data_IF_971250952819
#
_entry.id   IF_971250952819
#
_cell.length_a   1.000
_cell.length_b   1.000
_cell.length_c   1.000
_cell.angle_alpha   90.00
_cell.angle_beta   90.00
_cell.angle_gamma   90.00
#
_symmetry.space_group_name_H-M   'P 1'
#
loop_
_entity.id
_entity.type
_entity.pdbx_description
1 polymer ?
#
# COMPACT_ATOMS: atom_id res chain seq x y z
N UNK A 1 7.42 -32.60 -12.18
CA UNK A 1 8.77 -32.29 -11.26
C UNK A 1 8.29 -31.72 -10.01
N UNK A 2 8.29 -32.14 -8.91
CA UNK A 2 8.25 -31.71 -7.66
C UNK A 2 9.42 -31.06 -7.05
N UNK A 3 9.12 -29.70 -6.91
CA UNK A 3 9.75 -28.92 -6.56
C UNK A 3 10.21 -29.31 -5.12
N UNK A 4 11.45 -28.90 -4.94
CA UNK A 4 12.53 -29.26 -3.56
C UNK A 4 11.27 -28.38 -2.67
N UNK A 5 11.27 -29.26 -1.61
CA UNK A 5 10.28 -29.22 -0.05
C UNK A 5 10.21 -27.68 -0.20
N UNK A 6 10.90 -26.95 0.27
CA UNK A 6 10.89 -25.34 0.36
C UNK A 6 10.47 -24.24 -0.54
N UNK A 7 10.70 -24.71 -1.95
CA UNK A 7 10.05 -23.89 -2.52
C UNK A 7 8.18 -24.23 -2.93
N UNK A 8 8.00 -25.28 -2.39
CA UNK A 8 6.79 -26.16 -2.39
C UNK A 8 5.91 -25.22 -1.46
N UNK A 9 6.41 -24.50 -0.46
CA UNK A 9 5.93 -23.53 1.16
C UNK A 9 5.98 -22.54 0.38
N UNK A 10 6.38 -21.87 -0.70
CA UNK A 10 6.31 -20.48 -0.90
C UNK A 10 4.19 -20.73 -1.62
N UNK A 11 3.70 -21.86 -2.08
CA UNK A 11 2.16 -21.44 -2.24
C UNK A 11 1.55 -21.97 -1.41
N UNK A 12 1.89 -22.15 -0.26
CA UNK A 12 0.86 -22.47 0.66
C UNK A 12 -0.13 -21.10 1.58
N UNK A 13 0.46 -19.62 1.34
CA UNK A 13 0.11 -18.88 1.84
C UNK A 13 0.22 -17.62 0.78
N UNK A 14 -0.89 -16.35 0.78
CA UNK A 14 -0.48 -15.46 -0.31
C UNK A 14 0.61 -14.60 0.30
N UNK A 15 0.92 -14.17 1.08
CA UNK A 15 1.80 -13.39 2.23
C UNK A 15 3.11 -13.92 1.69
N UNK A 16 3.49 -15.18 1.19
CA UNK A 16 4.83 -15.68 1.43
C UNK A 16 5.60 -15.08 0.15
N UNK A 17 4.74 -15.42 -1.56
CA UNK A 17 5.17 -15.45 -2.26
C UNK A 17 5.18 -13.81 -2.92
N UNK A 18 3.89 -13.13 -2.32
CA UNK A 18 3.82 -11.87 -2.64
C UNK A 18 4.25 -10.95 -2.05
N UNK A 19 5.04 -10.50 -0.61
CA UNK A 19 5.53 -9.88 0.08
C UNK A 19 7.06 -10.28 -0.39
N UNK A 20 7.14 -11.51 -0.87
CA UNK A 20 8.54 -11.79 -1.26
C UNK A 20 9.06 -11.27 -2.88
N UNK A 21 7.98 -11.50 -3.91
CA UNK A 21 8.18 -10.45 -4.65
C UNK A 21 8.03 -9.22 -4.75
N UNK A 22 6.62 -8.58 -3.91
CA UNK A 22 7.21 -7.13 -3.73
C UNK A 22 8.90 -6.59 -3.89
N UNK A 23 9.15 -6.62 -2.16
CA UNK A 23 10.50 -6.38 -1.54
C UNK A 23 11.52 -6.66 -2.75
N UNK A 24 11.81 -8.03 -3.54
CA UNK A 24 12.52 -7.98 -4.57
C UNK A 24 12.42 -7.18 -5.94
N UNK A 25 11.41 -7.16 -6.26
CA UNK A 25 10.81 -5.89 -7.47
C UNK A 25 10.82 -4.13 -6.73
N UNK A 26 10.52 -4.26 -5.61
CA UNK A 26 11.28 -2.55 -4.88
C UNK A 26 12.73 -2.65 -5.38
N UNK A 27 13.90 -3.75 -5.19
CA UNK A 27 15.02 -3.69 -4.93
C UNK A 27 15.75 -3.46 -6.55
N UNK A 28 14.99 -3.88 -7.35
CA UNK A 28 14.68 -4.34 -8.93
C UNK A 28 14.99 -2.58 -9.70
N UNK A 29 13.50 -2.59 -9.45
CA UNK A 29 12.78 -1.40 -9.85
C UNK A 29 13.62 0.53 -9.57
N UNK A 30 13.98 0.47 -8.50
CA UNK A 30 14.74 1.06 -8.07
C UNK A 30 16.45 1.20 -8.40
N UNK A 31 16.65 -0.04 -8.42
CA UNK A 31 18.15 -0.34 -9.24
C UNK A 31 18.43 0.25 -10.45
N UNK A 32 17.17 -0.32 -11.52
CA UNK A 32 17.12 0.29 -12.64
C UNK A 32 16.62 1.96 -13.01
N UNK A 33 15.69 2.56 -12.22
CA UNK A 33 15.36 3.32 -12.53
C UNK A 33 16.51 4.55 -12.22
N UNK A 34 17.54 4.03 -11.09
CA UNK A 34 18.70 5.19 -10.16
C UNK A 34 19.85 4.92 -11.14
N UNK A 35 19.78 3.28 -11.62
CA UNK A 35 21.20 3.39 -11.93
C UNK A 35 21.25 2.61 -13.49
N UNK A 36 20.15 2.73 -13.68
CA UNK A 36 20.13 1.97 -15.45
C UNK A 36 20.82 2.49 -16.12
N UNK A 37 20.71 3.87 -16.86
CA UNK A 37 21.50 4.44 -17.37
C UNK A 37 23.22 4.10 -17.38
N UNK A 38 23.77 4.50 -15.81
CA UNK A 38 25.00 3.84 -15.44
C UNK A 38 25.12 2.25 -16.25
N UNK A 39 24.62 1.27 -15.88
CA UNK A 39 24.73 0.26 -16.11
C UNK A 39 24.10 -0.37 -17.64
N UNK A 40 24.19 0.93 -18.34
CA UNK A 40 24.00 0.83 -19.98
C UNK A 40 22.70 -0.05 -20.55
N UNK A 41 21.27 0.05 -19.50
CA UNK A 41 20.38 0.05 -20.18
C UNK A 41 19.21 1.13 -20.25
N UNK A 42 18.61 0.92 -21.03
CA UNK A 42 17.60 2.42 -21.49
C UNK A 42 17.27 2.72 -20.08
N UNK A 43 16.63 4.02 -20.03
CA UNK A 43 15.76 4.36 -18.97
C UNK A 43 14.43 4.11 -19.38
N UNK A 44 13.84 3.21 -18.16
CA UNK A 44 12.44 2.70 -18.26
C UNK A 44 11.69 3.94 -17.66
N UNK A 45 10.38 3.75 -18.59
CA UNK A 45 9.28 4.78 -19.11
C UNK A 45 8.15 4.21 -19.32
N UNK A 46 7.13 5.30 -19.08
CA UNK A 46 5.34 5.28 -19.17
C UNK A 46 5.35 6.32 -19.35
N UNK A 47 5.40 6.91 -20.58
CA UNK A 47 5.20 8.38 -20.54
C UNK A 47 6.02 9.33 -21.01
N UNK A 48 6.63 8.66 -18.97
CA UNK A 48 7.94 9.37 -18.27
C UNK A 48 8.67 8.74 -17.36
N UNK A 49 9.94 8.74 -16.99
CA UNK A 49 10.16 7.73 -16.24
C UNK A 49 10.25 7.86 -14.63
N UNK A 50 9.53 8.83 -14.39
CA UNK A 50 8.72 9.69 -13.15
C UNK A 50 7.55 8.52 -12.99
N UNK A 51 6.69 8.80 -14.35
CA UNK A 51 5.59 8.07 -14.22
C UNK A 51 5.37 6.33 -13.83
N UNK A 52 6.91 5.99 -14.40
CA UNK A 52 7.14 4.80 -14.75
C UNK A 52 7.10 4.25 -12.89
N UNK A 53 8.17 5.00 -12.47
CA UNK A 53 8.46 4.86 -11.08
C UNK A 53 7.40 4.97 -10.35
N UNK A 54 6.44 5.86 -10.13
CA UNK A 54 5.25 6.20 -9.41
C UNK A 54 4.08 5.07 -10.02
N UNK A 55 3.79 4.21 -10.86
CA UNK A 55 3.80 3.13 -11.33
C UNK A 55 4.16 1.87 -10.15
N UNK A 56 5.43 1.80 -10.69
CA UNK A 56 5.93 0.54 -10.29
C UNK A 56 5.93 0.56 -8.32
N UNK A 57 6.01 2.06 -8.32
CA UNK A 57 6.15 1.88 -7.01
C UNK A 57 4.73 1.28 -5.70
N UNK A 58 3.89 2.14 -6.67
CA UNK A 58 2.37 2.38 -5.86
C UNK A 58 1.25 0.71 -6.16
N UNK A 59 1.53 0.79 -7.59
CA UNK A 59 0.57 -0.34 -8.39
C UNK A 59 1.63 -1.41 -8.05
N UNK A 60 2.49 -1.71 -8.52
CA UNK A 60 3.75 -2.68 -8.52
C UNK A 60 4.09 -2.95 -6.91
N UNK A 61 4.69 -2.73 -6.02
CA UNK A 61 4.87 -2.78 -4.57
C UNK A 61 4.07 -2.27 -3.97
N UNK A 62 3.14 -1.16 -3.94
CA UNK A 62 1.89 -1.16 -2.93
C UNK A 62 0.62 -2.40 -3.53
N UNK A 63 0.66 -2.57 -4.61
CA UNK A 63 -0.66 -3.25 -4.97
C UNK A 63 -0.08 -4.98 -4.78
N UNK A 64 1.03 -5.79 -4.93
CA UNK A 64 1.30 -6.94 -4.42
C UNK A 64 1.41 -7.08 -2.92
N UNK A 65 1.75 -5.85 -2.08
CA UNK A 65 1.59 -5.75 -0.57
C UNK A 65 0.22 -5.80 -0.21
N UNK A 66 -0.41 -5.00 -0.71
CA UNK A 66 -2.05 -5.02 -0.41
C UNK A 66 -2.71 -6.67 -0.58
N UNK A 67 -2.63 -7.00 -1.76
CA UNK A 67 -2.94 -8.74 -2.08
C UNK A 67 -2.05 -9.47 -1.23
N UNK A 68 -0.69 -9.24 -0.94
CA UNK A 68 -0.37 -10.28 0.45
C UNK A 68 -1.17 -10.08 1.81
N UNK A 69 -1.18 -8.60 1.92
CA UNK A 69 -1.84 -8.75 3.32
C UNK A 69 -3.54 -9.09 3.58
N UNK A 70 -4.13 -9.05 2.27
CA UNK A 70 -5.73 -9.06 2.50
C UNK A 70 -6.08 -10.45 1.78
N UNK A 71 -5.26 -10.86 1.18
CA UNK A 71 -5.60 -12.60 1.07
C UNK A 71 -5.46 -13.58 1.97
N UNK A 72 -4.52 -12.52 3.30
CA UNK A 72 -4.09 -13.38 4.17
C UNK A 72 -5.07 -13.22 4.85
N UNK A 73 -5.35 -12.09 5.16
CA UNK A 73 -5.98 -11.69 6.44
C UNK A 73 -7.76 -12.40 6.35
N UNK A 74 -7.93 -12.25 5.02
CA UNK A 74 -9.23 -12.98 4.74
C UNK A 74 -10.01 -13.86 5.26
N UNK A 75 -8.85 -15.23 5.43
CA UNK A 75 -8.87 -16.10 6.06
C UNK A 75 -9.09 -16.40 7.80
N UNK A 76 -8.86 -14.99 7.83
CA UNK A 76 -9.25 -14.93 9.63
C UNK A 76 -10.33 -14.17 9.96
N UNK A 77 -11.28 -13.61 8.72
CA UNK A 77 -12.49 -13.19 8.81
C UNK A 77 -13.43 -14.79 8.43
N UNK A 78 -13.17 -14.94 7.34
CA UNK A 78 -14.17 -15.93 6.53
C UNK A 78 -13.70 -17.27 6.90
N UNK A 79 -13.11 -17.88 8.11
CA UNK A 79 -12.90 -19.40 8.40
C UNK A 79 -12.32 -19.93 6.85
N UNK A 80 -12.23 -19.34 6.04
CA UNK A 80 -11.98 -19.84 4.33
C UNK A 80 -10.57 -20.84 4.65
N UNK A 81 -10.14 -21.81 3.84
CA UNK A 81 -8.62 -21.97 3.61
C UNK A 81 -7.65 -20.87 2.75
N UNK A 82 -7.02 -20.79 3.08
CA UNK A 82 -6.20 -19.66 2.16
C UNK A 82 -5.94 -20.26 1.04
N UNK A 83 -6.00 -18.78 -0.07
CA UNK A 83 -5.64 -19.23 -1.34
C UNK A 83 -4.04 -19.26 -1.65
N UNK A 84 -3.74 -20.90 -2.09
CA UNK A 84 -2.81 -21.68 -2.05
C UNK A 84 -2.66 -22.33 -3.30
N UNK A 85 -1.61 -22.90 -3.62
CA UNK A 85 -1.49 -23.79 -4.72
C UNK A 85 -1.28 -22.94 -6.64
N UNK A 86 -2.23 -23.88 -7.63
CA UNK A 86 -2.05 -22.98 -8.73
C UNK A 86 -2.85 -21.77 -8.87
N UNK A 87 -3.84 -21.25 -8.03
CA UNK A 87 -4.71 -20.53 -7.74
C UNK A 87 -3.50 -19.10 -7.46
N UNK A 88 -2.56 -19.29 -6.51
CA UNK A 88 -2.13 -18.29 -5.71
C UNK A 88 -0.35 -17.77 -7.00
N UNK A 89 -0.13 -19.17 -7.75
CA UNK A 89 0.55 -19.17 -8.94
C UNK A 89 0.19 -18.28 -9.80
N UNK A 90 -1.31 -18.61 -10.34
CA UNK A 90 -1.76 -17.44 -11.39
C UNK A 90 -2.48 -15.91 -11.18
N UNK A 91 -2.31 -15.71 -9.37
CA UNK A 91 -2.07 -13.85 -9.09
C UNK A 91 -1.05 -13.82 -9.04
N UNK A 92 0.40 -14.43 -8.94
CA UNK A 92 1.33 -14.27 -9.19
C UNK A 92 2.05 -13.86 -10.63
N UNK A 93 1.87 -14.77 -10.98
CA UNK A 93 2.26 -15.07 -12.41
C UNK A 93 1.33 -13.66 -13.19
N UNK A 94 0.03 -13.90 -13.36
CA UNK A 94 -0.63 -12.30 -13.72
C UNK A 94 0.43 -10.84 -12.88
N UNK A 95 0.65 -10.78 -12.10
CA UNK A 95 1.35 -9.85 -11.30
C UNK A 95 2.94 -9.59 -12.25
N UNK A 96 3.24 -10.88 -12.07
CA UNK A 96 4.72 -10.70 -13.37
C UNK A 96 4.45 -10.47 -14.52
N UNK A 97 3.86 -10.65 -15.08
CA UNK A 97 3.23 -10.28 -16.15
C UNK A 97 3.32 -9.12 -16.85
N UNK A 98 2.37 -8.35 -15.62
CA UNK A 98 2.33 -6.99 -15.54
C UNK A 98 3.53 -5.92 -15.44
N UNK A 99 4.84 -6.34 -14.75
CA UNK A 99 5.74 -6.22 -14.58
C UNK A 99 6.42 -6.13 -15.84
N UNK A 100 6.71 -7.48 -15.88
CA UNK A 100 7.26 -7.47 -17.43
C UNK A 100 6.62 -6.63 -19.06
N UNK A 101 5.34 -6.80 -19.12
CA UNK A 101 4.84 -5.22 -20.02
C UNK A 101 5.44 -3.86 -19.77
N UNK A 102 5.71 -3.51 -18.74
CA UNK A 102 6.29 -2.57 -18.15
C UNK A 102 8.01 -1.95 -18.38
N UNK A 103 8.31 -3.19 -18.41
CA UNK A 103 9.83 -3.13 -19.03
C UNK A 103 9.86 -2.34 -20.30
N UNK A 104 8.60 -2.64 -21.14
CA UNK A 104 8.57 -2.03 -22.46
C UNK A 104 7.38 -0.94 -22.35
N UNK A 105 6.91 -0.36 -21.32
CA UNK A 105 5.80 0.36 -20.93
C UNK A 105 5.57 1.33 -22.22
N UNK A 106 6.99 2.16 -22.89
CA UNK A 106 6.53 2.82 -23.71
C UNK A 106 6.66 2.36 -25.48
N UNK A 107 6.75 0.98 -25.66
CA UNK A 107 6.39 0.60 -27.13
C UNK A 107 5.54 -0.57 -26.89
N UNK A 108 5.11 -1.19 -25.48
CA UNK A 108 3.86 -1.86 -25.47
C UNK A 108 3.08 -1.37 -26.25
N UNK A 109 2.08 -2.56 -27.46
CA UNK A 109 0.94 -2.09 -27.21
C UNK A 109 -0.07 -1.95 -26.28
N UNK A 110 -1.47 -1.00 -26.23
CA UNK A 110 -2.10 -0.79 -24.73
C UNK A 110 -2.68 -1.70 -24.46
N UNK A 111 -3.24 -3.01 -25.13
CA UNK A 111 -4.18 -4.29 -24.66
C UNK A 111 -2.91 -5.14 -24.19
N UNK A 112 -1.46 -5.09 -24.28
CA UNK A 112 -0.61 -5.78 -23.49
C UNK A 112 -0.29 -5.38 -22.09
N UNK A 113 -0.32 -4.67 -22.06
CA UNK A 113 0.14 -3.09 -21.40
C UNK A 113 -0.89 -3.47 -20.09
N UNK A 114 -1.81 -3.37 -20.42
CA UNK A 114 -2.97 -3.37 -19.61
C UNK A 114 -4.08 -4.53 -19.19
N UNK A 115 -4.18 -5.40 -19.58
CA UNK A 115 -4.60 -6.90 -19.68
C UNK A 115 -4.17 -7.55 -17.79
N UNK A 116 -2.33 -7.84 -18.33
CA UNK A 116 -1.76 -8.01 -17.23
C UNK A 116 -2.30 -7.29 -15.50
N UNK A 117 -2.50 -6.31 -15.46
CA UNK A 117 -3.03 -5.63 -14.54
C UNK A 117 -4.59 -5.75 -13.88
N UNK A 118 -5.42 -5.67 -14.87
CA UNK A 118 -6.67 -5.78 -15.28
C UNK A 118 -7.00 -7.36 -14.68
N UNK A 119 -6.29 -8.32 -15.20
CA UNK A 119 -6.23 -9.93 -14.66
C UNK A 119 -5.68 -9.98 -13.18
N UNK A 120 -4.49 -9.26 -12.71
CA UNK A 120 -4.42 -9.41 -11.61
C UNK A 120 -5.65 -8.82 -10.48
N UNK A 121 -5.77 -7.15 -10.77
CA UNK A 121 -6.44 -6.87 -9.50
C UNK A 121 -7.93 -7.39 -9.59
N UNK A 122 -8.42 -7.69 -10.96
CA UNK A 122 -9.40 -8.61 -11.28
C UNK A 122 -9.58 -9.77 -10.38
N UNK A 123 -8.51 -10.67 -10.39
CA UNK A 123 -8.19 -12.03 -10.22
C UNK A 123 -8.70 -11.75 -8.26
N UNK A 124 -7.76 -10.58 -7.96
CA UNK A 124 -7.89 -11.04 -6.13
C UNK A 124 -8.91 -10.33 -5.76
N UNK A 125 -9.54 -9.33 -6.73
CA UNK A 125 -10.70 -8.67 -5.79
C UNK A 125 -11.77 -9.73 -6.20
N UNK A 126 -11.88 -10.39 -7.10
CA UNK A 126 -13.23 -11.89 -6.94
C UNK A 126 -12.88 -12.67 -6.24
N UNK A 127 -11.25 -13.08 -5.82
CA UNK A 127 -11.41 -13.95 -4.84
C UNK A 127 -11.64 -13.55 -3.47
N UNK A 128 -10.99 -12.06 -3.03
CA UNK A 128 -11.94 -11.39 -1.49
C UNK A 128 -13.21 -11.66 -2.04
N UNK A 129 -14.03 -10.97 -2.69
CA UNK A 129 -15.37 -11.02 -3.45
C UNK A 129 -16.29 -12.51 -2.56
N UNK A 130 -15.25 -13.60 -3.68
CA UNK A 130 -16.14 -14.98 -3.39
C UNK A 130 -15.93 -15.30 -1.92
N UNK A 131 -14.75 -14.62 -1.15
CA UNK A 131 -14.96 -15.31 0.41
C UNK A 131 -15.78 -14.56 1.27
N UNK A 132 -15.52 -13.28 0.98
CA UNK A 132 -16.24 -12.58 2.05
C UNK A 132 -17.90 -12.44 1.88
N UNK A 133 -18.37 -12.32 0.20
CA UNK A 133 -19.90 -12.93 -0.01
C UNK A 133 -20.40 -14.21 0.80
N UNK A 134 -19.72 -15.41 0.40
CA UNK A 134 -20.33 -16.42 0.50
C UNK A 134 -19.63 -17.14 2.10
N UNK A 135 -18.82 -16.50 2.83
CA UNK A 135 -19.14 -16.24 4.62
C UNK A 135 -20.13 -15.32 4.99
N UNK A 136 -21.00 -14.71 4.15
CA UNK A 136 -21.83 -13.19 4.69
C UNK A 136 -21.21 -12.36 6.19
N UNK A 137 -19.77 -11.73 5.85
CA UNK A 137 -19.14 -11.23 6.81
C UNK A 137 -18.76 -9.74 5.62
N UNK A 138 -20.10 -9.26 5.81
CA UNK A 138 -20.25 -7.78 5.04
C UNK A 138 -19.83 -6.40 5.39
N UNK A 139 -19.58 -6.47 6.57
CA UNK A 139 -18.56 -5.22 6.96
C UNK A 139 -17.61 -5.51 6.60
N UNK A 140 -16.84 -6.37 5.98
CA UNK A 140 -15.64 -6.27 4.89
C UNK A 140 -15.27 -6.40 3.63
N UNK A 141 -16.69 -5.58 3.16
CA UNK A 141 -16.61 -5.29 1.38
C UNK A 141 -16.31 -4.71 1.14
N UNK A 142 -15.12 -3.33 2.38
CA UNK A 142 -14.58 -2.28 1.98
C UNK A 142 -13.19 -2.89 1.39
N UNK A 143 -12.70 -4.17 1.62
CA UNK A 143 -11.51 -4.26 1.23
C UNK A 143 -11.61 -4.99 -0.40
N UNK A 144 -12.17 -5.77 -0.59
CA UNK A 144 -12.34 -6.57 -2.39
C UNK A 144 -12.59 -5.08 -3.18
N UNK A 145 -13.61 -4.34 -2.35
CA UNK A 145 -13.84 -2.83 -3.26
C UNK A 145 -12.80 -1.69 -3.22
N UNK A 146 -11.62 -1.95 -2.41
CA UNK A 146 -10.26 -1.22 -2.23
C UNK A 146 -9.47 -1.94 -3.36
N UNK A 147 -9.79 -2.98 -3.61
CA UNK A 147 -8.48 -3.68 -5.10
C UNK A 147 -9.36 -3.39 -6.05
N UNK A 148 -10.73 -3.36 -6.18
CA UNK A 148 -11.50 -2.73 -7.70
C UNK A 148 -10.44 -1.35 -7.46
N UNK A 149 -11.12 -0.49 -6.49
CA UNK A 149 -10.51 1.28 -7.17
C UNK A 149 -8.85 1.47 -7.14
N UNK A 150 -8.04 0.20 -6.58
CA UNK A 150 -6.59 0.63 -7.30
C UNK A 150 -6.63 0.25 -8.47
N UNK A 151 -7.46 -0.97 -9.08
CA UNK A 151 -6.95 -1.47 -10.19
C UNK A 151 -7.73 -0.66 -11.47
N UNK A 152 -8.51 -0.06 -11.05
CA UNK A 152 -9.18 1.00 -12.01
C UNK A 152 -8.04 2.83 -12.01
N UNK A 153 -7.64 2.92 -10.44
CA UNK A 153 -6.78 3.88 -10.83
C UNK A 153 -5.94 3.83 -11.65
N UNK A 154 -5.07 1.90 -11.05
CA UNK A 154 -3.91 1.69 -11.90
C UNK A 154 -3.93 1.51 -13.77
N UNK A 155 -5.21 1.70 -14.06
CA UNK A 155 -5.94 1.14 -15.24
C UNK A 155 -5.77 3.18 -16.01
N UNK A 156 -6.34 3.51 -15.24
CA UNK A 156 -6.30 5.05 -15.55
C UNK A 156 -5.05 5.52 -15.63
N UNK A 157 -4.21 5.45 -15.00
CA UNK A 157 -3.03 6.07 -14.68
C UNK A 157 -1.84 5.41 -16.27
N UNK A 158 -2.21 4.08 -16.24
CA UNK A 158 -1.66 3.75 -17.59
C UNK A 158 -1.61 4.33 -19.07
N UNK A 159 -3.12 4.03 -19.29
CA UNK A 159 -3.95 5.27 -20.05
C UNK A 159 -3.81 6.55 -20.09
N UNK A 160 -3.55 7.41 -19.15
CA UNK A 160 -3.24 9.10 -18.80
C UNK A 160 -1.69 8.83 -19.34
N UNK A 161 -1.14 8.10 -18.52
CA UNK A 161 0.47 7.96 -18.96
C UNK A 161 1.06 7.56 -20.43
N UNK A 162 0.27 6.71 -21.60
CA UNK A 162 0.59 6.00 -22.45
C UNK A 162 0.26 7.04 -23.57
N UNK A 163 -1.23 7.53 -23.70
CA UNK A 163 -1.78 7.97 -24.97
C UNK A 163 -2.00 9.67 -24.85
N UNK A 164 -2.16 9.98 -23.48
CA UNK A 164 -2.66 11.45 -23.34
C UNK A 164 -4.27 11.78 -23.53
N UNK A 165 -4.55 9.91 -24.13
CA UNK A 165 -6.28 10.09 -24.25
C UNK A 165 -7.37 10.46 -23.91
N UNK A 166 -7.24 10.57 -22.45
CA UNK A 166 -7.70 11.02 -21.61
C UNK A 166 -7.58 12.37 -20.84
N UNK A 167 -8.29 13.25 -20.77
CA UNK A 167 -7.78 14.58 -20.25
C UNK A 167 -7.58 14.41 -18.77
N UNK A 168 -6.71 13.50 -17.94
CA UNK A 168 -6.63 13.31 -16.67
C UNK A 168 -5.64 14.22 -16.53
N UNK A 169 -5.22 15.14 -15.19
CA UNK A 169 -4.47 15.68 -14.33
C UNK A 169 -3.36 14.25 -14.29
N UNK A 170 -2.24 13.82 -14.32
CA UNK A 170 -1.68 12.88 -14.02
C UNK A 170 -0.68 13.41 -13.02
N UNK A 171 -0.57 14.29 -12.21
CA UNK A 171 -0.36 14.77 -11.07
C UNK A 171 -1.71 14.56 -9.68
N UNK A 172 -2.93 15.11 -10.21
CA UNK A 172 -4.03 14.58 -9.62
C UNK A 172 -4.11 12.81 -9.51
N UNK A 173 -4.18 12.22 -10.45
CA UNK A 173 -4.19 10.53 -10.70
C UNK A 173 -3.11 9.96 -9.40
N UNK A 174 -1.83 10.24 -9.54
CA UNK A 174 -0.62 9.95 -8.86
C UNK A 174 -0.87 10.43 -7.17
N UNK A 175 -1.26 11.72 -7.10
CA UNK A 175 -1.76 11.87 -5.32
C UNK A 175 -3.23 11.45 -5.32
N UNK A 176 -3.60 10.78 -6.48
CA UNK A 176 -5.11 9.74 -5.62
C UNK A 176 -4.60 8.20 -5.45
N UNK A 177 -3.60 7.43 -6.13
CA UNK A 177 -2.93 6.56 -5.49
C UNK A 177 -2.31 6.91 -4.34
N UNK A 178 -1.45 7.69 -4.00
CA UNK A 178 -0.58 7.49 -2.94
C UNK A 178 -1.61 7.78 -1.98
N UNK A 179 -2.46 8.92 -1.80
CA UNK A 179 -3.11 9.06 -0.91
C UNK A 179 -4.21 7.89 -0.44
N UNK A 180 -4.68 7.30 -1.78
CA UNK A 180 -5.17 5.66 -1.16
C UNK A 180 -4.27 4.91 -0.44
N UNK A 181 -3.39 4.62 -0.12
CA UNK A 181 -2.54 4.47 0.75
C UNK A 181 -2.29 4.54 2.07
N UNK A 182 -2.29 5.81 2.23
CA UNK A 182 -2.25 7.13 3.32
C UNK A 182 -3.67 6.59 3.80
N UNK A 183 -4.60 6.51 3.42
CA UNK A 183 -6.13 6.14 3.96
C UNK A 183 -6.05 4.77 4.56
N UNK A 184 -5.52 3.95 3.85
CA UNK A 184 -4.93 2.51 4.10
C UNK A 184 -4.07 2.08 5.39
N UNK A 185 -3.08 3.04 5.08
CA UNK A 185 -2.58 2.80 6.40
C UNK A 185 -3.24 3.34 7.65
N UNK A 186 -4.05 4.33 7.67
CA UNK A 186 -5.03 4.60 9.12
C UNK A 186 -5.68 4.37 9.14
N UNK A 187 -6.36 3.10 7.83
CA UNK A 187 -7.56 2.12 8.35
C UNK A 187 -6.74 1.29 9.16
N UNK A 188 -6.13 0.93 8.68
CA UNK A 188 -5.33 -0.44 9.11
C UNK A 188 -4.65 -0.20 10.37
N UNK A 189 -3.67 0.65 10.41
CA UNK A 189 -2.64 0.98 11.44
C UNK A 189 -3.58 1.41 13.05
N UNK A 190 -4.48 2.12 12.08
CA UNK A 190 -5.25 2.98 13.65
C UNK A 190 -6.17 2.14 14.26
N UNK A 191 -6.36 0.65 13.92
CA UNK A 191 -6.67 -0.71 14.75
C UNK A 191 -5.73 -1.78 15.44
N UNK A 192 -5.11 -1.69 14.35
CA UNK A 192 -3.73 -3.14 14.69
C UNK A 192 -2.95 -2.74 15.52
N UNK A 193 -2.52 -1.28 15.33
CA UNK A 193 -1.07 -0.86 16.75
C UNK A 193 -1.50 -0.28 18.16
N UNK A 194 -3.28 -0.27 18.39
CA UNK A 194 -3.74 -0.02 19.51
C UNK A 194 -3.95 -1.95 20.13
N UNK A 195 -4.24 -2.21 19.02
CA UNK A 195 -4.62 -4.27 19.69
C UNK A 195 -3.41 -4.48 20.01
N UNK A 196 -1.65 -4.47 19.28
CA UNK A 196 -0.88 -5.02 19.62
C UNK A 196 0.26 -4.17 20.59
N UNK A 197 -0.25 -3.03 20.51
CA UNK A 197 -0.06 -2.85 22.35
C UNK A 197 -0.64 -3.25 23.32
N UNK A 198 -2.07 -2.56 23.24
CA UNK A 198 -2.83 -3.85 24.12
C UNK A 198 -2.30 -5.07 24.65
N UNK A 199 -2.37 -5.90 23.66
CA UNK A 199 -1.31 -7.59 24.23
C UNK A 199 -0.48 -7.17 24.57
N UNK A 200 0.63 -6.50 24.26
CA UNK A 200 1.79 -6.60 24.55
C UNK A 200 1.65 -6.17 26.43
N UNK A 201 1.05 -4.96 26.37
CA UNK A 201 0.93 -4.32 27.66
C UNK A 201 0.06 -5.29 28.80
N UNK A 202 -0.77 -5.71 28.37
CA UNK A 202 -1.51 -7.10 29.10
C UNK A 202 -0.51 -8.13 29.47
N UNK A 203 0.04 -8.77 28.34
CA UNK A 203 1.41 -10.02 28.57
C UNK A 203 2.69 -9.34 29.44
N UNK A 204 3.18 -7.74 29.72
CA UNK A 204 4.04 -7.87 30.35
C UNK A 204 3.38 -7.12 32.14
N UNK A 205 2.11 -7.21 31.88
CA UNK A 205 1.57 -6.41 33.16
C UNK A 205 1.94 -5.04 33.84
N UNK A 206 2.36 -4.14 32.60
CA UNK A 206 2.60 -2.62 33.58
C UNK A 206 2.58 -2.02 32.02
N UNK A 207 2.45 -0.88 32.00
CA UNK A 207 2.33 0.40 31.17
C UNK A 207 0.69 0.85 31.43
N UNK A 208 0.42 2.04 31.03
CA UNK A 208 -0.84 2.50 30.78
C UNK A 208 -1.30 2.26 29.45
N UNK A 209 -2.72 1.34 29.60
CA UNK A 209 -3.35 0.62 28.01
C UNK A 209 -3.65 1.71 27.39
N UNK A 210 -3.71 1.58 26.08
CA UNK A 210 -4.39 2.32 24.48
C UNK A 210 -5.14 3.06 24.53
N UNK A 211 -4.99 3.94 24.22
CA UNK A 211 -6.87 4.90 24.49
C UNK A 211 -6.65 4.72 22.74
N UNK A 212 -8.46 4.19 22.34
CA UNK A 212 -8.85 4.68 21.39
C UNK A 212 -9.45 6.36 21.20
N UNK A 213 -9.36 7.13 20.09
CA UNK A 213 -10.13 8.57 20.36
C UNK A 213 -10.71 8.11 19.00
N UNK A 214 -12.66 7.64 18.93
CA UNK A 214 -12.85 7.74 17.87
C UNK A 214 -13.28 9.30 17.17
N UNK A 215 -13.95 10.07 17.80
CA UNK A 215 -13.17 11.22 17.52
C UNK A 215 -12.10 12.09 16.39
N UNK A 216 -10.89 11.94 16.83
CA UNK A 216 -9.71 11.85 15.94
C UNK A 216 -10.01 10.83 14.93
N UNK A 217 -10.17 9.36 14.97
CA UNK A 217 -10.44 8.78 14.42
C UNK A 217 -11.04 9.02 13.02
N UNK A 218 -12.61 9.72 13.54
CA UNK A 218 -13.41 9.75 12.27
C UNK A 218 -12.72 10.82 11.51
N UNK A 219 -12.82 11.96 12.08
CA UNK A 219 -11.75 12.99 11.21
C UNK A 219 -11.02 13.09 11.05
N UNK A 220 -9.71 12.08 11.25
CA UNK A 220 -9.02 11.96 10.48
C UNK A 220 -9.16 11.39 9.28
N UNK A 221 -10.12 10.48 9.21
CA UNK A 221 -10.69 9.76 7.65
C UNK A 221 -10.99 10.86 7.31
N UNK A 222 -12.08 11.69 7.54
CA UNK A 222 -12.68 12.18 6.96
C UNK A 222 -12.09 13.35 6.28
N UNK A 223 -11.06 13.95 6.61
CA UNK A 223 -9.76 14.77 6.32
C UNK A 223 -9.12 14.30 5.22
N UNK A 224 -8.82 13.05 5.09
CA UNK A 224 -8.16 11.97 3.89
C UNK A 224 -9.04 12.24 3.27
N UNK A 225 -10.42 11.81 3.14
CA UNK A 225 -11.51 12.10 2.11
C UNK A 225 -11.37 12.68 1.48
N UNK A 226 -11.73 14.01 2.34
CA UNK A 226 -11.97 15.58 1.71
C UNK A 226 -10.78 16.08 0.99
N UNK A 227 -9.37 15.65 1.42
CA UNK A 227 -8.50 16.15 0.82
C UNK A 227 -8.10 15.38 -0.49
N UNK A 228 -8.50 13.61 -0.66
CA UNK A 228 -8.59 13.26 -1.91
C UNK A 228 -9.73 13.85 -2.94
N UNK A 229 -11.18 14.28 -2.54
CA UNK A 229 -11.66 15.06 -3.31
C UNK A 229 -11.75 16.48 -3.55
N UNK A 230 -10.90 17.51 -2.94
CA UNK A 230 -10.23 18.22 -3.04
C UNK A 230 -9.06 18.00 -4.05
N UNK A 231 -8.33 17.20 -3.92
CA UNK A 231 -7.21 16.97 -5.05
C UNK A 231 -8.27 16.80 -6.39
N UNK A 232 -9.13 15.70 -6.58
CA UNK A 232 -9.81 15.64 -7.76
C UNK A 232 -10.69 16.88 -8.14
N UNK A 233 -11.33 17.40 -7.37
CA UNK A 233 -11.32 18.76 -7.36
C UNK A 233 -10.92 20.05 -8.46
N UNK A 234 -9.69 19.96 -8.56
CA UNK A 234 -8.09 20.26 -8.98
C UNK A 234 -8.21 21.62 -7.67
N UNK A 235 -8.74 21.92 -6.37
CA UNK A 235 -8.74 22.68 -5.13
C UNK A 235 -7.45 22.51 -4.56
N UNK A 236 -6.23 22.70 -5.21
CA UNK A 236 -5.00 21.97 -4.54
C UNK A 236 -4.54 22.94 -3.22
N UNK A 237 -5.03 24.20 -2.98
CA UNK A 237 -4.69 24.92 -1.41
C UNK A 237 -5.64 24.15 -0.23
N UNK A 238 -6.89 23.70 -0.81
CA UNK A 238 -7.72 23.60 0.43
C UNK A 238 -7.63 21.92 0.54
N UNK A 239 -6.71 21.35 -0.55
CA UNK A 239 -6.58 19.85 -0.38
C UNK A 239 -5.53 19.70 0.39
N UNK A 240 -4.12 20.82 0.51
CA UNK A 240 -3.42 20.93 1.21
C UNK A 240 -3.55 21.16 2.69
N UNK A 241 -4.47 22.43 2.58
CA UNK A 241 -5.36 22.43 4.19
C UNK A 241 -6.04 20.69 5.12
N UNK A 242 -6.53 20.73 4.27
CA UNK A 242 -6.95 19.30 4.35
C UNK A 242 -6.03 18.09 4.73
N UNK A 243 -5.04 17.92 4.10
CA UNK A 243 -3.80 17.21 4.56
C UNK A 243 -3.10 17.84 5.36
N UNK A 244 -2.75 19.20 6.13
CA UNK A 244 -2.48 19.61 6.90
C UNK A 244 -3.16 19.07 8.70
N UNK A 245 -4.57 19.45 8.56
CA UNK A 245 -5.82 19.20 9.18
C UNK A 245 -5.89 17.59 9.92
N UNK A 246 -5.86 17.13 8.77
CA UNK A 246 -5.51 15.45 8.57
C UNK A 246 -4.18 14.88 9.57
N UNK A 247 -3.37 15.32 9.29
CA UNK A 247 -2.09 14.71 10.04
C UNK A 247 -2.31 15.46 11.26
N UNK A 248 -2.55 16.43 11.78
CA UNK A 248 -3.12 16.98 13.12
C UNK A 248 -4.07 15.95 14.05
N UNK A 249 -5.23 15.28 12.95
CA UNK A 249 -6.17 14.67 13.80
C UNK A 249 -5.28 12.93 14.07
N UNK A 250 -4.26 12.69 13.11
CA UNK A 250 -3.50 11.53 12.81
C UNK A 250 -2.60 11.88 14.16
N UNK A 251 -1.80 12.90 14.42
CA UNK A 251 -0.89 13.05 15.73
C UNK A 251 -1.77 12.93 16.95
N UNK A 252 -2.93 13.45 16.74
CA UNK A 252 -3.88 13.29 18.20
C UNK A 252 -4.47 11.84 18.41
N UNK A 253 -4.60 11.23 17.69
CA UNK A 253 -4.85 9.91 18.00
C UNK A 253 -3.94 9.08 18.06
N UNK A 254 -2.46 8.88 17.25
CA UNK A 254 -1.52 8.64 17.74
C UNK A 254 -1.01 8.53 19.00
N UNK A 255 -1.03 10.02 19.81
CA UNK A 255 -0.93 10.40 21.15
C UNK A 255 -1.34 9.20 22.28
N UNK A 256 -2.94 8.42 22.20
CA UNK A 256 -2.89 7.78 22.94
C UNK A 256 -3.07 6.42 22.69
N UNK A 257 -1.91 5.67 21.73
CA UNK A 257 -1.38 4.46 21.99
C UNK A 257 -0.29 4.06 22.52
N UNK A 258 0.46 4.83 23.60
CA UNK A 258 1.19 4.27 24.66
C UNK A 258 2.28 4.02 23.78
N UNK A 259 2.93 4.48 22.61
CA UNK A 259 3.75 4.58 21.84
C UNK A 259 5.14 4.61 22.40
N UNK A 260 5.46 5.13 23.73
CA UNK A 260 6.91 4.50 24.47
C UNK A 260 6.92 3.43 25.19
N UNK A 261 6.20 3.11 25.46
CA UNK A 261 6.07 1.54 26.33
C UNK A 261 6.26 0.67 25.04
N UNK A 262 5.83 0.70 23.65
CA UNK A 262 5.87 0.04 22.39
C UNK A 262 7.07 -0.12 22.78
N UNK A 263 7.90 1.11 22.22
CA UNK A 263 9.75 0.73 22.14
C UNK A 263 10.04 -0.28 22.75
N UNK A 264 9.89 -0.74 23.71
CA UNK A 264 10.10 -2.19 24.66
C UNK A 264 10.21 -3.25 24.21
N UNK A 265 9.30 -3.77 22.50
CA UNK A 265 9.24 -4.51 21.94
C UNK A 265 9.44 -4.60 20.27
N UNK A 266 10.97 -4.67 19.70
CA UNK A 266 11.35 -4.25 18.30
C UNK A 266 10.69 -4.56 17.31
N UNK A 267 9.49 -5.47 17.16
CA UNK A 267 8.00 -5.45 16.31
C UNK A 267 7.48 -4.20 16.40
N UNK A 268 6.97 -4.04 17.78
CA UNK A 268 6.24 -3.21 17.93
C UNK A 268 6.69 -1.49 17.67
N UNK A 269 7.97 -1.18 17.88
CA UNK A 269 8.50 -0.22 18.13
C UNK A 269 8.52 0.22 16.34
N UNK A 270 8.69 -1.03 15.53
CA UNK A 270 8.67 -0.72 14.16
C UNK A 270 7.36 -0.12 13.51
N UNK A 271 6.34 -0.93 14.13
CA UNK A 271 5.00 -0.43 13.79
C UNK A 271 4.82 1.16 14.27
N UNK A 272 5.32 1.19 15.55
CA UNK A 272 4.50 2.74 15.68
C UNK A 272 5.66 3.66 15.12
N UNK A 273 6.77 3.85 14.77
CA UNK A 273 7.53 4.46 14.30
C UNK A 273 7.53 4.44 12.61
N UNK A 274 6.90 3.26 11.81
CA UNK A 274 6.40 3.61 10.72
C UNK A 274 4.96 4.20 10.72
N UNK A 275 4.28 3.98 11.02
CA UNK A 275 2.96 4.70 11.66
C UNK A 275 3.00 5.88 11.73
N UNK A 276 4.41 6.61 12.46
CA UNK A 276 4.51 7.98 12.97
C UNK A 276 4.98 8.45 11.67
N UNK A 277 5.41 8.06 10.34
CA UNK A 277 5.70 8.78 8.82
C UNK A 277 4.53 9.03 8.30
N UNK A 278 3.46 8.78 8.78
CA UNK A 278 1.48 9.08 8.06
C UNK A 278 1.53 10.52 8.33
N UNK A 279 1.49 10.69 9.54
CA UNK A 279 1.24 11.95 9.83
C UNK A 279 2.25 12.92 9.49
N UNK A 280 3.54 12.70 9.91
CA UNK A 280 4.88 13.46 9.23
C UNK A 280 4.50 13.74 7.88
N UNK A 281 4.10 12.98 7.36
CA UNK A 281 4.37 13.02 5.54
C UNK A 281 2.55 13.43 5.01
N UNK A 282 1.74 13.77 6.28
CA UNK A 282 0.90 14.36 5.79
C UNK A 282 0.49 15.63 5.70
N UNK A 283 1.64 16.10 6.85
CA UNK A 283 1.57 17.45 7.13
C UNK A 283 3.16 18.36 6.14
N UNK A 284 4.30 16.99 5.79
CA UNK A 284 5.13 17.59 4.62
C UNK A 284 4.25 17.49 3.56
N UNK A 285 3.63 16.66 3.12
CA UNK A 285 3.40 17.23 1.69
C UNK A 285 2.11 18.33 1.47
N UNK A 286 1.62 18.49 2.60
CA UNK A 286 0.53 19.33 2.70
C UNK A 286 1.46 20.85 2.26
N UNK A 287 2.64 20.78 3.01
CA UNK A 287 3.90 22.12 3.26
C UNK A 287 4.06 22.48 2.12
N UNK A 288 4.29 21.62 1.40
CA UNK A 288 4.97 21.22 -0.29
C UNK A 288 4.14 21.75 -0.94
N UNK A 289 2.77 21.58 -0.93
CA UNK A 289 1.31 22.08 -1.58
C UNK A 289 1.72 23.95 -1.37
N UNK A 290 1.43 24.09 -0.20
CA UNK A 290 1.44 25.42 0.02
C UNK A 290 2.74 26.31 -0.23
N UNK A 291 3.65 25.95 -0.12
CA UNK A 291 5.12 26.30 -0.19
C UNK A 291 6.14 25.49 -1.00
N UNK A 292 6.11 25.13 -2.54
CA UNK A 292 6.68 24.23 -3.13
C UNK A 292 8.47 25.10 -3.78
N UNK A 293 8.36 26.54 -3.84
CA UNK A 293 9.70 26.85 -3.52
C UNK A 293 10.57 26.26 -2.20
N UNK A 294 10.13 25.95 -1.33
CA UNK A 294 10.94 25.41 -0.26
C UNK A 294 11.07 23.82 0.15
N UNK A 295 9.59 23.27 -0.78
CA UNK A 295 10.17 21.92 -0.32
C UNK A 295 9.15 21.48 -1.52
N UNK A 296 9.52 20.36 -2.28
CA UNK A 296 9.14 19.85 -3.28
C UNK A 296 8.15 18.50 -3.31
N UNK A 297 7.11 18.65 -3.27
CA UNK A 297 5.71 17.22 -3.43
C UNK A 297 6.34 16.14 -3.71
N UNK A 298 6.95 16.09 -4.85
CA UNK A 298 7.55 15.02 -4.91
C UNK A 298 8.78 14.21 -3.83
N UNK A 299 9.76 15.02 -3.04
CA UNK A 299 10.05 14.41 -2.10
C UNK A 299 9.98 14.72 -0.94
N UNK A 300 8.46 15.21 -0.60
CA UNK A 300 7.55 14.83 0.73
C UNK A 300 6.64 13.79 0.53
N UNK A 301 7.03 13.20 -0.42
CA UNK A 301 5.53 12.28 -0.52
C UNK A 301 6.43 10.87 0.04
N UNK A 302 7.80 11.03 -0.03
CA UNK A 302 8.38 9.72 0.17
C UNK A 302 8.56 9.56 1.88
N UNK A 303 7.96 10.48 2.43
CA UNK A 303 7.63 9.83 4.35
C UNK A 303 6.36 9.46 3.91
N UNK A 304 5.79 9.28 2.91
CA UNK A 304 4.07 9.10 3.10
C UNK A 304 4.38 7.46 2.73
N UNK A 305 5.26 7.02 1.34
CA UNK A 305 5.31 5.77 0.41
C UNK A 305 6.39 5.43 1.02
N UNK A 306 7.60 5.72 1.31
CA UNK A 306 8.47 5.55 1.61
C UNK A 306 8.39 4.53 3.40
N UNK A 307 8.70 5.84 3.94
CA UNK A 307 8.17 5.83 5.31
C UNK A 307 7.02 4.65 6.25
N UNK A 308 5.73 5.64 5.71
CA UNK A 308 4.55 4.75 5.94
C UNK A 308 4.24 3.77 5.35
N UNK A 309 4.35 3.74 3.95
CA UNK A 309 3.58 2.74 3.26
C UNK A 309 4.25 1.26 3.30
N UNK A 310 5.62 1.51 2.72
CA UNK A 310 6.88 0.86 2.79
C UNK A 310 7.11 0.63 4.21
N UNK A 311 7.48 1.04 5.34
CA UNK A 311 7.35 1.04 6.39
C UNK A 311 6.54 0.04 7.14
N UNK A 312 5.08 -0.08 6.94
CA UNK A 312 3.86 -0.91 7.05
C UNK A 312 4.31 -1.87 7.01
N UNK A 313 4.23 -1.57 5.61
CA UNK A 313 4.19 -3.42 4.85
C UNK A 313 5.70 -4.57 5.22
N UNK A 314 6.52 -3.71 5.37
CA UNK A 314 8.05 -4.36 6.40
C UNK A 314 7.72 -4.75 7.52
N UNK A 315 6.94 -4.10 8.67
CA UNK A 315 6.26 -4.22 9.44
C UNK A 315 5.89 -5.45 9.83
N UNK A 316 4.64 -5.49 9.15
CA UNK A 316 3.12 -6.54 8.93
C UNK A 316 4.51 -8.04 8.35
N UNK A 317 5.02 -7.59 7.12
CA UNK A 317 5.50 -9.11 6.57
C UNK A 317 6.61 -9.27 7.35
N UNK A 318 7.39 -8.82 8.64
CA UNK A 318 8.21 -9.44 8.83
C UNK A 318 7.68 -10.49 10.72
N UNK A 319 6.24 -10.05 10.73
CA UNK A 319 5.73 -10.20 11.59
C UNK A 319 5.36 -12.26 11.63
N UNK A 320 5.20 -12.29 9.85
CA UNK A 320 4.49 -13.27 9.35
C UNK A 320 5.49 -14.48 9.59
N UNK A 321 6.69 -13.94 9.14
CA UNK A 321 7.62 -15.30 9.13
C UNK A 321 8.04 -15.71 10.74
N UNK A 322 7.67 -14.58 11.88
CA UNK A 322 8.24 -14.88 13.05
C UNK A 322 6.90 -16.21 13.76
N UNK A 323 5.67 -15.63 12.97
CA UNK A 323 4.73 -16.96 13.48
C UNK A 323 4.94 -18.09 13.22
N UNK A 324 5.54 -18.32 11.44
CA UNK A 324 5.79 -19.40 11.26
C UNK A 324 6.72 -20.29 12.16
N UNK A 325 7.45 -19.75 12.81
CA UNK A 325 8.64 -20.43 13.64
C UNK A 325 8.13 -21.16 14.87
N UNK A 326 6.96 -20.81 15.37
CA UNK A 326 6.45 -21.33 16.40
C UNK A 326 5.33 -22.03 16.60
N UNK A 327 5.08 -22.59 15.24
CA UNK A 327 4.35 -23.11 15.08
C UNK A 327 4.36 -24.85 14.28
#
# INVERSE_FOLDING_TARGET
MTLPKRLSDLWLAPHRPLFLAAGLWSVIALAWWQWGAALGLPSPGLGTPVHWHAHEMLAGFGGASMAAYFLTAVTGWTGRPPVAGRLLQAVVALWCLERLAMVWGDSLPLPLLLLPGIGYFGLVAGLLFRDILGARVWGKLGFPSAVVALGLADLLFVLGARDGALPFDMQALTRALWMFFAIKVSVIGGKMLPAFAGNWLKLIGRGRMPRQNPLADQLGLLLLFAALGLTLAGAERASAVALMLAALAQFWRFAGWASLTALGNPLLAMLHLTFLWLPVGLMLVGLARLSPEILREADAVHALTMGAMGGMILSIAARGGSAARRA
#
